data_IF_775109603783
#
_entry.id   IF_775109603783
#
_cell.length_a   1.000
_cell.length_b   1.000
_cell.length_c   1.000
_cell.angle_alpha   90.00
_cell.angle_beta   90.00
_cell.angle_gamma   90.00
#
_symmetry.space_group_name_H-M   'P 1'
#
loop_
_entity.id
_entity.type
_entity.pdbx_description
1 polymer ?
#
# COMPACT_ATOMS: atom_id res chain seq x y z
N UNK A 1 -7.69 -17.88 19.61
CA UNK A 1 -7.80 -16.48 18.57
C UNK A 1 -7.77 -15.31 18.55
N UNK A 2 -7.52 -14.40 19.76
CA UNK A 2 -7.15 -12.98 20.37
C UNK A 2 -5.47 -13.20 20.52
N UNK A 3 -5.02 -14.51 21.51
CA UNK A 3 -3.85 -14.57 21.87
C UNK A 3 -2.91 -14.84 20.84
N UNK A 4 -3.79 -15.70 19.76
CA UNK A 4 -3.32 -16.58 18.73
C UNK A 4 -2.79 -15.45 17.41
N UNK A 5 -3.45 -14.37 17.57
CA UNK A 5 -3.14 -13.59 16.67
C UNK A 5 -2.11 -12.48 16.57
N UNK A 6 -2.06 -12.03 18.24
CA UNK A 6 -1.31 -11.49 18.67
C UNK A 6 0.10 -11.55 18.59
N UNK A 7 0.53 -13.09 19.03
CA UNK A 7 1.64 -14.03 18.75
C UNK A 7 1.81 -13.63 17.63
N UNK A 8 1.13 -13.63 16.29
CA UNK A 8 0.84 -14.30 14.86
C UNK A 8 1.60 -12.85 14.78
N UNK A 9 1.25 -11.60 15.22
CA UNK A 9 1.63 -10.35 14.46
C UNK A 9 3.11 -10.03 14.71
N UNK A 10 3.35 -9.98 16.46
CA UNK A 10 4.27 -9.58 17.05
C UNK A 10 5.70 -10.72 15.93
N UNK A 11 5.13 -11.83 16.32
CA UNK A 11 6.07 -12.76 14.97
C UNK A 11 6.51 -12.12 13.76
N UNK A 12 5.49 -11.77 13.07
CA UNK A 12 5.10 -11.28 11.89
C UNK A 12 6.06 -10.08 11.63
N UNK A 13 5.95 -9.35 12.87
CA UNK A 13 6.77 -8.36 12.64
C UNK A 13 8.12 -8.29 13.81
N UNK A 14 8.29 -9.30 13.76
CA UNK A 14 9.96 -9.36 13.98
C UNK A 14 10.64 -10.61 13.32
N UNK A 15 10.26 -11.58 12.43
CA UNK A 15 10.68 -11.96 11.98
C UNK A 15 11.15 -11.25 10.44
N UNK A 16 11.49 -10.13 10.37
CA UNK A 16 12.72 -9.58 9.33
C UNK A 16 13.24 -11.07 8.06
N UNK A 17 13.00 -11.08 7.07
CA UNK A 17 13.43 -11.73 6.11
C UNK A 17 14.07 -12.98 5.69
N UNK A 18 13.35 -13.44 6.59
CA UNK A 18 12.85 -15.25 6.61
C UNK A 18 11.92 -15.92 5.91
N UNK A 19 11.18 -14.87 4.95
CA UNK A 19 10.24 -15.80 4.21
C UNK A 19 10.00 -15.54 2.91
N UNK A 20 10.10 -16.09 1.86
CA UNK A 20 9.86 -15.58 0.48
C UNK A 20 8.45 -14.82 0.33
N UNK A 21 7.72 -14.55 1.60
CA UNK A 21 6.49 -13.38 1.12
C UNK A 21 6.36 -12.49 1.70
N UNK A 22 6.98 -12.44 2.73
CA UNK A 22 7.88 -11.02 3.16
C UNK A 22 8.44 -10.29 2.68
N UNK A 23 8.48 -9.15 1.89
CA UNK A 23 8.78 -8.13 0.67
C UNK A 23 9.19 -7.04 1.48
N UNK A 24 10.02 -6.37 2.19
CA UNK A 24 10.55 -5.12 2.52
C UNK A 24 11.01 -4.00 1.67
N UNK A 25 10.16 -3.42 1.12
CA UNK A 25 10.74 -2.45 0.15
C UNK A 25 11.07 -1.46 0.53
N UNK A 26 12.95 -0.91 0.63
CA UNK A 26 13.58 -0.43 0.15
C UNK A 26 13.91 0.22 -0.60
N UNK A 27 14.33 1.40 -0.60
CA UNK A 27 15.37 2.26 -1.82
C UNK A 27 16.23 1.43 -2.71
N UNK A 28 16.85 0.24 -2.32
CA UNK A 28 18.46 -0.28 -2.69
C UNK A 28 17.58 -1.80 -3.20
N UNK A 29 16.54 -2.10 -3.08
CA UNK A 29 15.80 -3.36 -3.48
C UNK A 29 14.70 -3.27 -4.39
N UNK A 30 13.96 -1.86 -4.79
CA UNK A 30 12.54 -1.69 -5.00
C UNK A 30 12.37 -2.13 -6.66
N UNK A 31 13.41 -1.71 -7.22
CA UNK A 31 12.75 -2.42 -8.79
C UNK A 31 13.45 -3.71 -9.07
N UNK A 32 14.04 -4.85 -7.84
CA UNK A 32 14.33 -5.89 -8.11
C UNK A 32 13.17 -6.72 -7.25
N UNK A 33 12.31 -5.94 -6.07
CA UNK A 33 11.47 -6.53 -5.52
C UNK A 33 10.14 -6.25 -6.29
N UNK A 34 10.19 -5.37 -7.11
CA UNK A 34 8.76 -5.16 -7.96
C UNK A 34 9.04 -5.57 -9.40
N UNK A 35 9.91 -6.03 -10.07
CA UNK A 35 10.45 -6.30 -10.97
C UNK A 35 10.44 -7.74 -11.26
N UNK A 36 10.54 -8.40 -10.19
CA UNK A 36 10.69 -10.13 -10.08
C UNK A 36 9.40 -10.46 -10.27
N UNK A 37 8.69 -10.32 -11.68
CA UNK A 37 7.19 -10.57 -11.80
C UNK A 37 7.01 -12.25 -11.66
N UNK A 38 6.99 -13.20 -10.93
CA UNK A 38 6.90 -14.44 -10.19
C UNK A 38 5.97 -14.38 -9.27
N UNK A 39 5.19 -13.57 -8.58
CA UNK A 39 4.55 -13.87 -7.15
C UNK A 39 3.74 -12.70 -6.76
N UNK A 40 3.77 -11.70 -7.48
CA UNK A 40 2.87 -10.78 -6.76
C UNK A 40 2.56 -9.47 -8.01
N UNK A 41 3.01 -9.76 -9.24
CA UNK A 41 1.86 -9.23 -10.06
C UNK A 41 0.55 -9.40 -10.69
N UNK A 42 0.56 -10.46 -10.33
CA UNK A 42 -0.92 -10.89 -11.11
C UNK A 42 -1.89 -10.61 -9.83
N UNK A 43 -1.69 -10.92 -8.21
CA UNK A 43 -2.94 -10.73 -7.53
C UNK A 43 -3.67 -9.41 -7.77
N UNK A 44 -2.32 -8.37 -7.50
CA UNK A 44 -2.55 -7.02 -7.73
C UNK A 44 -2.74 -5.90 -9.05
N UNK A 45 -2.25 -6.83 -9.92
CA UNK A 45 -2.10 -6.16 -11.37
C UNK A 45 -3.45 -5.25 -11.66
N UNK A 46 -3.39 -4.53 -12.05
CA UNK A 46 -4.32 -3.41 -12.45
C UNK A 46 -4.26 -3.69 -14.22
N UNK A 47 -5.30 -4.67 -14.18
CA UNK A 47 -5.93 -4.99 -15.97
C UNK A 47 -6.95 -3.69 -16.42
N UNK A 48 -6.21 -3.67 -17.54
CA UNK A 48 -7.83 -2.62 -18.68
C UNK A 48 -8.09 -3.52 -19.91
N UNK A 49 -8.95 -3.70 -19.88
CA UNK A 49 -9.67 -4.59 -20.86
C UNK A 49 -9.06 -6.15 -21.27
N UNK A 50 -8.57 -5.88 -20.41
CA UNK A 50 -7.90 -7.91 -20.03
C UNK A 50 -6.82 -7.65 -20.33
N UNK A 51 -5.98 -6.43 -20.21
CA UNK A 51 -4.29 -6.94 -20.39
C UNK A 51 -4.08 -5.70 -19.23
N UNK A 52 -2.75 -5.71 -18.52
CA UNK A 52 -1.71 -5.56 -17.57
C UNK A 52 -1.43 -4.07 -18.25
N UNK A 53 -1.77 -3.45 -17.24
CA UNK A 53 -1.42 -2.00 -17.51
C UNK A 53 -0.21 -1.31 -17.11
N UNK A 54 1.17 -2.52 -16.25
CA UNK A 54 2.25 -1.99 -16.16
C UNK A 54 2.91 -3.74 -16.93
N UNK A 55 3.42 -3.37 -17.28
CA UNK A 55 4.20 -5.09 -18.17
C UNK A 55 5.52 -4.58 -17.95
N UNK A 56 6.42 -5.23 -17.08
CA UNK A 56 7.42 -5.96 -16.71
C UNK A 56 8.72 -5.87 -17.70
N UNK A 57 8.27 -6.36 -19.10
CA UNK A 57 8.91 -6.49 -20.68
C UNK A 57 8.83 -4.86 -21.10
N UNK A 58 8.08 -3.92 -20.83
CA UNK A 58 8.05 -2.53 -21.56
C UNK A 58 8.78 -1.38 -20.50
N UNK A 59 9.73 -1.80 -20.18
CA UNK A 59 11.39 -1.15 -19.77
C UNK A 59 11.53 0.48 -20.51
N UNK A 60 11.05 0.36 -21.23
CA UNK A 60 11.70 1.00 -22.37
C UNK A 60 10.59 2.25 -22.43
N UNK A 61 9.64 2.04 -22.01
CA UNK A 61 8.30 2.91 -21.63
C UNK A 61 8.53 4.35 -20.86
N UNK A 62 9.63 3.72 -19.68
CA UNK A 62 10.23 4.76 -18.54
C UNK A 62 10.90 5.63 -18.68
N UNK A 63 11.31 6.38 -17.85
CA UNK A 63 12.30 7.76 -17.92
C UNK A 63 13.58 6.80 -17.94
N UNK A 64 14.85 6.63 -19.07
CA UNK A 64 15.93 6.16 -18.37
C UNK A 64 16.63 6.84 -17.44
N UNK A 65 17.34 6.03 -16.59
CA UNK A 65 18.06 6.26 -15.41
C UNK A 65 17.19 7.22 -14.22
N UNK A 66 15.58 6.74 -14.58
CA UNK A 66 14.74 6.80 -12.87
C UNK A 66 15.49 6.03 -12.31
N UNK A 67 15.06 6.62 -10.69
CA UNK A 67 15.92 6.56 -9.73
C UNK A 67 14.92 6.64 -8.23
N UNK A 68 15.11 5.82 -7.12
CA UNK A 68 13.90 5.86 -5.80
C UNK A 68 15.19 6.42 -5.17
N UNK A 69 14.77 7.42 -4.86
CA UNK A 69 15.61 8.32 -3.51
C UNK A 69 14.94 8.50 -2.85
N UNK A 70 13.78 7.91 -2.26
CA UNK A 70 12.92 8.29 -0.94
C UNK A 70 12.12 7.12 -0.94
N UNK A 71 12.03 5.71 0.24
CA UNK A 71 10.60 5.55 0.60
C UNK A 71 10.28 5.37 1.88
N UNK A 72 9.29 5.65 2.11
CA UNK A 72 8.57 5.30 3.55
C UNK A 72 7.18 4.45 3.17
N UNK A 73 6.63 4.29 4.52
CA UNK A 73 5.23 3.45 4.65
C UNK A 73 4.01 3.91 3.51
N UNK A 74 4.36 5.51 3.81
CA UNK A 74 3.27 5.92 2.80
C UNK A 74 3.55 7.02 1.48
N UNK A 75 5.05 7.02 1.27
CA UNK A 75 5.55 7.57 0.21
C UNK A 75 6.39 6.95 -0.79
N UNK A 76 6.56 7.28 -1.44
CA UNK A 76 7.54 7.34 -2.88
C UNK A 76 7.94 7.95 -3.31
N UNK A 77 9.49 8.68 -3.74
CA UNK A 77 10.11 9.92 -4.21
C UNK A 77 10.56 9.47 -5.47
N UNK A 78 10.44 9.41 -6.87
CA UNK A 78 11.38 8.97 -7.82
C UNK A 78 12.69 10.52 -8.29
N UNK A 79 13.39 10.15 -8.83
CA UNK A 79 14.30 11.14 -9.72
C UNK A 79 14.46 11.00 -11.25
N UNK A 80 14.65 11.99 -12.29
CA UNK A 80 15.12 11.54 -13.44
C UNK A 80 15.50 12.36 -14.42
N UNK A 81 16.32 12.36 -15.15
CA UNK A 81 16.50 13.50 -16.02
C UNK A 81 15.51 13.33 -17.56
N UNK A 82 15.09 14.36 -17.81
CA UNK A 82 14.28 14.57 -19.17
C UNK A 82 15.27 15.68 -19.90
N UNK A 83 15.33 15.07 -21.38
CA UNK A 83 15.88 15.83 -22.48
C UNK A 83 14.70 16.84 -22.84
N UNK A 84 13.79 17.06 -22.56
CA UNK A 84 12.86 17.73 -23.19
C UNK A 84 11.15 18.01 -22.29
N UNK A 85 10.13 19.01 -22.54
CA UNK A 85 9.14 18.81 -21.88
C UNK A 85 8.17 18.01 -22.41
N UNK A 86 7.76 16.85 -22.01
CA UNK A 86 6.75 15.90 -22.60
C UNK A 86 6.03 15.33 -21.16
N UNK A 87 4.90 14.83 -21.80
CA UNK A 87 4.37 13.80 -20.97
C UNK A 87 5.02 12.11 -20.81
N UNK A 88 4.98 12.08 -19.63
CA UNK A 88 5.91 10.66 -18.90
C UNK A 88 5.27 9.91 -18.09
N UNK A 89 5.21 8.65 -18.36
CA UNK A 89 4.67 7.73 -18.17
C UNK A 89 5.69 7.26 -16.64
N UNK A 90 5.18 7.09 -15.37
CA UNK A 90 5.78 6.37 -14.26
C UNK A 90 5.41 5.12 -14.04
N UNK A 91 6.33 4.47 -13.12
CA UNK A 91 6.14 2.75 -13.05
C UNK A 91 5.27 2.98 -11.87
N UNK A 92 4.48 3.66 -11.56
CA UNK A 92 3.20 3.63 -10.21
C UNK A 92 1.79 3.49 -11.05
N UNK A 93 1.02 2.89 -10.15
CA UNK A 93 0.09 2.40 -10.16
C UNK A 93 -1.10 3.24 -9.19
N UNK A 94 -2.17 4.08 -9.42
CA UNK A 94 -2.81 4.82 -9.02
C UNK A 94 -4.06 3.73 -8.41
N UNK A 95 -4.65 3.22 -7.03
CA UNK A 95 -5.43 2.21 -7.11
C UNK A 95 -6.80 3.34 -7.23
N UNK A 96 -7.78 2.59 -7.44
CA UNK A 96 -9.16 2.97 -6.70
C UNK A 96 -9.32 2.82 -5.09
N UNK A 97 -10.12 4.02 -4.51
CA UNK A 97 -10.24 4.39 -2.54
C UNK A 97 -9.01 4.43 -2.32
N UNK A 98 -7.40 4.82 -2.73
CA UNK A 98 -6.71 5.26 -2.01
C UNK A 98 -6.28 6.47 -2.43
N UNK A 99 -6.73 7.66 -1.45
CA UNK A 99 -6.18 9.02 -1.97
C UNK A 99 -4.70 9.75 -1.81
N UNK A 100 -4.17 10.03 -3.53
CA UNK A 100 -2.81 10.26 -3.90
C UNK A 100 -2.40 11.88 -3.71
N UNK A 101 -1.10 12.20 -2.90
CA UNK A 101 -0.75 13.54 -3.60
C UNK A 101 0.22 13.51 -4.25
N UNK A 102 0.36 13.98 -5.18
CA UNK A 102 1.59 13.90 -6.08
C UNK A 102 2.08 15.45 -6.14
N UNK A 103 3.33 15.33 -5.95
CA UNK A 103 3.98 16.62 -6.54
C UNK A 103 5.27 16.19 -7.30
N UNK A 104 5.22 17.45 -8.48
CA UNK A 104 6.18 17.35 -9.80
C UNK A 104 6.85 18.74 -8.85
N UNK A 105 8.42 18.53 -9.28
CA UNK A 105 9.13 19.43 -8.85
C UNK A 105 8.55 20.52 -7.76
N UNK A 106 8.06 19.85 -6.37
CA UNK A 106 7.80 20.99 -5.91
C UNK A 106 6.75 21.11 -5.76
N UNK A 107 5.66 20.91 -6.73
CA UNK A 107 4.28 21.41 -6.66
C UNK A 107 3.17 20.37 -7.18
N UNK A 108 2.56 20.51 -6.13
CA UNK A 108 1.04 20.33 -6.33
C UNK A 108 0.70 19.53 -7.20
N UNK A 109 0.37 18.52 -8.28
CA UNK A 109 -0.46 18.33 -9.43
C UNK A 109 -1.94 17.24 -8.56
N UNK A 110 -2.68 18.30 -8.55
CA UNK A 110 -4.26 17.46 -8.59
C UNK A 110 -4.35 17.15 -10.47
N UNK A 111 -5.34 16.08 -10.17
CA UNK A 111 -6.12 15.66 -11.40
C UNK A 111 -5.87 14.01 -11.87
N UNK A 112 -5.32 13.21 -10.85
CA UNK A 112 -5.10 11.68 -10.93
C UNK A 112 -5.98 11.41 -10.81
N UNK A 113 -7.19 10.28 -12.21
CA UNK A 113 -7.79 9.51 -12.22
C UNK A 113 -7.51 8.36 -11.24
N UNK A 114 -8.23 7.38 -10.60
CA UNK A 114 -7.89 5.97 -10.03
C UNK A 114 -8.06 5.09 -11.61
N UNK A 115 -7.47 4.22 -11.06
CA UNK A 115 -7.02 3.09 -11.97
C UNK A 115 -6.43 2.91 -13.33
N UNK A 116 -5.17 3.75 -13.49
CA UNK A 116 -3.91 4.11 -14.13
C UNK A 116 -2.71 4.11 -14.00
N UNK A 117 -2.05 4.04 -14.97
CA UNK A 117 -0.72 4.79 -14.28
C UNK A 117 -0.24 5.83 -13.97
N UNK A 118 0.83 6.37 -13.30
CA UNK A 118 1.02 7.57 -13.08
C UNK A 118 1.65 8.25 -14.30
N UNK A 119 0.91 9.42 -14.77
CA UNK A 119 1.40 10.29 -15.90
C UNK A 119 1.83 11.71 -15.54
N UNK A 120 2.84 12.10 -15.83
CA UNK A 120 3.34 13.14 -15.40
C UNK A 120 4.01 13.89 -16.57
N UNK A 121 3.96 15.71 -16.18
CA UNK A 121 4.66 16.45 -17.21
C UNK A 121 6.38 16.78 -16.61
N UNK A 122 6.93 15.98 -17.36
CA UNK A 122 8.24 16.38 -17.08
C UNK A 122 8.53 17.76 -17.30
N UNK A 123 9.59 18.43 -16.97
CA UNK A 123 10.49 19.51 -17.12
C UNK A 123 11.84 18.83 -17.86
N UNK A 124 12.11 19.60 -19.33
CA UNK A 124 13.55 19.54 -19.56
C UNK A 124 15.04 19.44 -17.87
N UNK A 125 15.84 18.53 -17.99
CA UNK A 125 16.45 18.93 -17.02
C UNK A 125 16.34 17.71 -15.51
N UNK A 126 16.45 17.93 -14.66
CA UNK A 126 15.95 17.21 -13.24
C UNK A 126 14.58 17.04 -13.03
N UNK A 127 14.15 16.14 -13.04
CA UNK A 127 12.58 16.21 -12.17
C UNK A 127 12.61 15.15 -10.98
N UNK A 128 12.54 15.98 -10.15
CA UNK A 128 11.70 15.26 -8.85
C UNK A 128 10.49 14.64 -8.62
N UNK A 129 9.71 13.46 -8.72
CA UNK A 129 8.55 13.52 -8.28
C UNK A 129 7.82 12.57 -7.23
N UNK A 130 6.98 13.20 -6.00
CA UNK A 130 7.06 12.54 -4.80
C UNK A 130 5.55 12.33 -4.75
N UNK A 131 5.24 10.87 -4.32
CA UNK A 131 4.03 10.42 -4.44
C UNK A 131 3.70 10.03 -3.15
N UNK A 132 2.38 10.76 -2.54
CA UNK A 132 2.26 9.74 -1.12
C UNK A 132 0.26 9.88 -0.94
N UNK A 133 0.68 8.32 0.31
CA UNK A 133 -0.68 8.22 0.24
C UNK A 133 -1.34 8.82 1.44
N UNK A 134 -2.58 9.60 1.89
CA UNK A 134 -3.61 10.13 2.96
C UNK A 134 -4.53 9.43 3.78
N UNK A 135 -4.54 9.48 4.54
CA UNK A 135 -5.97 8.77 5.34
C UNK A 135 -6.69 10.39 5.36
N UNK A 136 -7.71 9.89 4.61
CA UNK A 136 -8.95 10.77 4.48
C UNK A 136 -9.55 11.43 5.80
N UNK A 137 -10.62 12.19 6.17
CA UNK A 137 -10.87 12.37 7.16
C UNK A 137 -11.60 11.07 7.74
N UNK A 138 -13.11 10.99 6.77
CA UNK A 138 -13.79 9.89 6.29
C UNK A 138 -12.62 8.34 6.92
N UNK A 139 -11.40 8.45 6.42
CA UNK A 139 -11.09 7.24 6.95
C UNK A 139 -10.60 6.87 8.24
N UNK A 140 -10.14 8.25 8.80
CA UNK A 140 -9.66 8.50 10.37
C UNK A 140 -11.35 8.33 11.01
N UNK A 141 -12.44 8.34 10.82
CA UNK A 141 -13.71 8.73 11.50
C UNK A 141 -14.09 7.40 11.81
N UNK A 142 -14.20 6.56 10.40
CA UNK A 142 -14.37 4.84 10.44
C UNK A 142 -13.43 4.39 10.46
N UNK A 143 -12.19 4.49 10.87
CA UNK A 143 -11.09 3.91 11.99
C UNK A 143 -11.59 3.76 13.22
N UNK A 144 -11.66 4.99 13.82
CA UNK A 144 -12.34 5.01 15.20
C UNK A 144 -13.26 4.52 15.67
N UNK A 145 -14.56 4.74 14.65
CA UNK A 145 -15.91 3.87 15.16
C UNK A 145 -15.22 1.85 15.32
N UNK A 146 -14.73 1.77 14.01
CA UNK A 146 -14.05 0.29 13.99
C UNK A 146 -13.34 -0.24 15.24
N UNK A 147 -12.64 1.11 15.71
CA UNK A 147 -11.94 0.88 17.17
C UNK A 147 -13.19 0.45 18.55
N UNK A 148 -13.96 1.35 18.29
CA UNK A 148 -15.59 1.31 19.38
C UNK A 148 -16.36 0.29 19.06
N UNK A 149 -16.71 -0.16 17.86
CA UNK A 149 -17.55 -1.35 17.75
C UNK A 149 -16.89 -2.33 18.03
N UNK A 150 -15.35 -2.93 18.13
CA UNK A 150 -14.37 -3.94 18.56
C UNK A 150 -14.37 -4.13 19.79
N UNK A 151 -14.11 -3.31 20.62
CA UNK A 151 -14.39 -2.60 22.21
C UNK A 151 -15.81 -3.47 22.31
N UNK A 152 -16.32 -2.87 22.05
CA UNK A 152 -17.96 -3.32 22.78
C UNK A 152 -18.35 -5.20 22.33
N UNK A 153 -17.47 -5.40 21.04
CA UNK A 153 -17.67 -6.71 20.93
C UNK A 153 -17.04 -7.72 21.91
N UNK A 154 -16.08 -7.01 22.14
CA UNK A 154 -15.08 -7.84 23.30
C UNK A 154 -15.47 -7.77 24.36
N UNK A 155 -15.63 -6.47 24.56
CA UNK A 155 -16.94 -6.42 25.89
C UNK A 155 -18.12 -7.40 26.22
N UNK A 156 -18.99 -7.67 25.27
CA UNK A 156 -19.66 -8.60 25.68
C UNK A 156 -19.34 -9.56 25.60
N UNK A 157 -18.34 -9.89 24.27
CA UNK A 157 -18.01 -11.18 24.38
C UNK A 157 -17.86 -11.92 25.92
N UNK A 158 -16.63 -11.29 26.83
CA UNK A 158 -15.98 -11.14 28.13
C UNK A 158 -17.12 -11.30 28.77
N UNK A 159 -18.39 -10.65 28.93
CA UNK A 159 -19.56 -10.61 29.65
C UNK A 159 -19.94 -11.90 29.84
N UNK A 160 -20.30 -12.22 28.44
CA UNK A 160 -21.16 -13.73 28.16
C UNK A 160 -20.08 -14.72 28.57
N UNK A 161 -19.06 -15.01 29.04
CA UNK A 161 -17.77 -15.81 29.43
C UNK A 161 -18.33 -15.81 30.91
N UNK A 162 -18.16 -14.25 31.68
CA UNK A 162 -18.54 -14.33 32.81
C UNK A 162 -20.04 -14.84 33.49
N UNK A 163 -20.89 -14.73 32.74
CA UNK A 163 -22.06 -14.96 32.72
C UNK A 163 -22.44 -16.57 32.68
N UNK A 164 -22.01 -17.24 31.56
CA UNK A 164 -22.21 -18.68 31.45
C UNK A 164 -21.50 -19.63 32.27
N UNK A 165 -19.76 -19.04 32.83
CA UNK A 165 -19.35 -19.29 34.13
C UNK A 165 -20.01 -19.37 35.63
N UNK A 166 -20.89 -18.84 35.97
CA UNK A 166 -21.78 -18.33 36.95
C UNK A 166 -22.82 -19.25 36.92
N UNK A 167 -23.39 -19.97 36.17
CA UNK A 167 -24.80 -20.61 35.61
C UNK A 167 -24.45 -22.24 36.12
N UNK A 168 -23.96 -23.17 36.85
CA UNK A 168 -23.29 -24.40 36.91
C UNK A 168 -24.87 -24.77 37.14
N UNK A 169 -25.10 -26.21 35.97
CA UNK A 169 -25.54 -26.85 35.67
C UNK A 169 -26.53 -27.45 36.58
N UNK A 170 -27.74 -26.78 36.89
CA UNK A 170 -28.59 -27.82 37.81
C UNK A 170 -29.29 -29.06 37.24
N UNK A 171 -28.20 -30.16 37.47
CA UNK A 171 -28.84 -31.50 37.31
C UNK A 171 -29.67 -31.68 38.73
N UNK A 172 -30.94 -31.62 38.02
CA UNK A 172 -32.09 -32.24 39.59
C UNK A 172 -32.36 -33.94 39.15
N UNK A 173 -31.76 -34.27 40.29
CA UNK A 173 -31.73 -35.53 40.11
C UNK A 173 -33.63 -35.97 41.12
#
# INVERSE_FOLDING_TARGET
MILTSISGIIVYQNTQNDNPIRYYVTKDNFYNETGSALNAQSDYMIAKNGKAVIDSQNSNIYPKALKVTNVTYNSLTYTFKSNSNHKTDLPFMLYNGVPYRVHVNGKSTKDFNSNQRLKIMAKKGNNTVTISSYATALNKVTFIISIISLLLAVGIYIKSIVVNRKSPIKINA
#
